data_IF_644537248349
#
_entry.id   IF_644537248349
#
_cell.length_a   1.000
_cell.length_b   1.000
_cell.length_c   1.000
_cell.angle_alpha   90.00
_cell.angle_beta   90.00
_cell.angle_gamma   90.00
#
_symmetry.space_group_name_H-M   'P 1'
#
loop_
_entity.id
_entity.type
_entity.pdbx_description
1 polymer ?
#
# COMPACT_ATOMS: atom_id res chain seq x y z
N UNK A 1 18.19 -10.26 3.31
CA UNK A 1 17.02 -9.97 3.55
C UNK A 1 16.46 -10.07 2.47
N UNK A 2 16.94 -9.01 0.96
CA UNK A 2 16.43 -8.97 -0.01
C UNK A 2 16.46 -10.60 -0.83
N UNK A 3 17.35 -10.99 -0.82
CA UNK A 3 17.89 -12.41 -1.72
C UNK A 3 17.11 -13.93 -1.10
N UNK A 4 17.00 -13.44 0.21
CA UNK A 4 16.05 -14.29 1.12
C UNK A 4 14.26 -14.04 0.38
N UNK A 5 14.07 -12.83 0.48
CA UNK A 5 12.75 -12.82 -0.45
C UNK A 5 12.65 -13.02 -1.41
N UNK A 6 13.85 -13.00 -2.64
CA UNK A 6 13.22 -13.66 -3.62
C UNK A 6 13.40 -14.80 -3.52
N UNK A 7 14.35 -15.58 -3.09
CA UNK A 7 14.50 -17.23 -2.70
C UNK A 7 13.04 -17.65 -2.43
N UNK A 8 12.35 -16.86 -1.77
CA UNK A 8 11.16 -17.05 -0.96
C UNK A 8 9.71 -17.36 -1.70
N UNK A 9 9.44 -15.96 -2.66
CA UNK A 9 8.58 -15.50 -3.79
C UNK A 9 9.28 -16.76 -4.57
N UNK A 10 9.98 -17.40 -5.09
CA UNK A 10 10.95 -18.18 -6.60
C UNK A 10 9.62 -19.87 -5.66
N UNK A 11 10.15 -20.26 -4.43
CA UNK A 11 10.07 -21.29 -3.63
C UNK A 11 8.60 -21.31 -3.66
N UNK A 12 7.64 -20.08 -3.01
CA UNK A 12 6.20 -20.25 -3.06
C UNK A 12 5.67 -20.29 -4.31
N UNK A 13 5.72 -19.44 -4.89
CA UNK A 13 4.87 -18.87 -6.31
C UNK A 13 5.33 -20.11 -7.49
N UNK A 14 6.75 -20.39 -7.31
CA UNK A 14 7.18 -21.33 -8.64
C UNK A 14 6.95 -22.81 -8.20
N UNK A 15 7.20 -22.78 -7.30
CA UNK A 15 7.73 -24.62 -6.82
C UNK A 15 6.04 -25.11 -6.29
N UNK A 16 5.45 -24.37 -5.74
CA UNK A 16 4.28 -24.72 -4.94
C UNK A 16 2.78 -24.30 -5.75
N UNK A 17 2.52 -22.95 -6.01
CA UNK A 17 1.71 -22.38 -6.63
C UNK A 17 1.05 -22.99 -8.08
N UNK A 18 2.48 -22.72 -8.73
CA UNK A 18 2.33 -23.56 -9.98
C UNK A 18 1.51 -24.36 -10.35
N UNK A 19 2.53 -26.04 -9.64
CA UNK A 19 2.11 -27.33 -9.71
C UNK A 19 0.70 -27.51 -8.92
N UNK A 20 0.04 -26.61 -8.14
CA UNK A 20 -1.28 -26.63 -7.34
C UNK A 20 -2.07 -26.20 -8.46
N UNK A 21 -1.95 -25.32 -9.01
CA UNK A 21 -2.84 -24.49 -9.92
C UNK A 21 -2.68 -25.45 -10.97
N UNK A 22 -1.72 -26.28 -11.60
CA UNK A 22 -2.07 -27.00 -12.99
C UNK A 22 -2.96 -28.31 -12.08
N UNK A 23 -2.76 -28.66 -10.62
CA UNK A 23 -4.16 -29.45 -10.63
C UNK A 23 -5.62 -29.65 -10.27
N UNK A 24 -5.80 -28.20 -11.02
CA UNK A 24 -7.22 -27.45 -10.75
C UNK A 24 -7.53 -26.94 -9.28
N UNK A 25 -6.86 -26.80 -8.16
CA UNK A 25 -7.18 -26.27 -7.23
C UNK A 25 -7.21 -24.79 -7.38
N UNK A 26 -7.09 -23.80 -8.11
CA UNK A 26 -7.60 -22.57 -8.58
C UNK A 26 -7.59 -21.95 -7.16
N UNK A 27 -8.10 -20.55 -6.17
CA UNK A 27 -7.77 -19.88 -5.65
C UNK A 27 -6.92 -20.44 -4.69
N UNK A 28 -7.04 -21.51 -4.33
CA UNK A 28 -6.26 -22.45 -2.88
C UNK A 28 -4.79 -22.21 -3.54
N UNK A 29 -4.20 -22.31 -4.70
CA UNK A 29 -3.12 -22.03 -4.54
C UNK A 29 -2.40 -21.13 -4.41
N UNK A 30 -2.81 -19.98 -4.60
CA UNK A 30 -2.27 -18.99 -4.34
C UNK A 30 -2.09 -19.08 -2.43
N UNK A 31 -3.55 -19.35 -1.76
CA UNK A 31 -2.86 -19.07 -0.35
C UNK A 31 -1.80 -20.09 0.04
N UNK A 32 -2.09 -21.43 -0.88
CA UNK A 32 -1.24 -22.33 -0.04
C UNK A 32 0.23 -21.94 -0.69
N UNK A 33 0.46 -21.03 -1.36
CA UNK A 33 1.86 -20.13 -1.77
C UNK A 33 2.54 -18.91 -0.87
N UNK A 34 1.32 -18.34 -0.74
CA UNK A 34 1.77 -16.90 0.27
C UNK A 34 1.76 -18.08 1.35
N UNK A 35 1.17 -19.32 2.36
CA UNK A 35 2.03 -19.31 2.94
C UNK A 35 3.21 -20.53 3.39
N UNK A 36 3.42 -21.04 2.47
CA UNK A 36 4.63 -21.81 2.11
C UNK A 36 6.03 -20.70 1.79
N UNK A 37 5.60 -19.37 1.22
CA UNK A 37 6.96 -18.17 1.36
C UNK A 37 6.63 -17.86 2.19
N UNK A 38 5.56 -17.21 3.64
CA UNK A 38 6.04 -17.11 4.70
C UNK A 38 7.09 -18.17 5.67
N UNK A 39 6.56 -18.90 5.23
CA UNK A 39 7.63 -20.66 6.39
C UNK A 39 8.79 -20.46 5.99
N UNK A 40 9.32 -20.27 4.77
CA UNK A 40 10.64 -19.99 3.71
C UNK A 40 11.17 -18.76 4.35
N UNK A 41 10.72 -17.89 4.08
CA UNK A 41 11.63 -16.96 4.47
C UNK A 41 11.75 -16.59 5.98
N UNK A 42 10.47 -17.23 6.85
CA UNK A 42 11.02 -17.60 8.62
C UNK A 42 12.37 -18.61 8.28
N UNK A 43 12.17 -20.19 7.74
CA UNK A 43 13.51 -20.91 7.94
C UNK A 43 14.42 -20.31 7.38
N UNK A 44 14.80 -19.55 6.47
CA UNK A 44 16.02 -18.95 5.93
C UNK A 44 16.45 -17.78 6.74
N UNK A 45 15.72 -16.95 7.18
CA UNK A 45 16.24 -16.06 8.48
C UNK A 45 16.66 -16.58 9.80
N UNK A 46 16.01 -17.70 10.44
CA UNK A 46 16.33 -18.61 10.91
C UNK A 46 18.00 -19.24 10.98
N UNK A 47 18.13 -19.73 9.82
CA UNK A 47 19.06 -20.43 9.25
C UNK A 47 20.65 -19.48 9.34
N UNK A 48 19.99 -18.16 8.26
CA UNK A 48 21.15 -16.80 8.44
C UNK A 48 21.84 -16.78 9.68
N UNK A 49 20.95 -16.24 10.49
CA UNK A 49 21.01 -16.14 11.77
C UNK A 49 20.61 -16.75 12.86
N UNK A 50 21.43 -17.74 13.32
CA UNK A 50 20.99 -18.63 14.69
C UNK A 50 20.37 -17.85 15.68
N UNK A 51 19.45 -17.04 16.25
CA UNK A 51 18.84 -16.55 17.42
C UNK A 51 18.84 -17.43 18.03
N UNK A 52 19.59 -17.54 19.71
CA UNK A 52 19.12 -18.08 20.49
C UNK A 52 17.36 -17.89 20.79
N UNK A 53 16.41 -18.98 20.67
CA UNK A 53 15.24 -19.23 21.30
C UNK A 53 14.68 -18.92 22.58
N UNK A 54 15.40 -18.42 23.68
CA UNK A 54 15.65 -18.74 24.94
C UNK A 54 14.22 -17.72 24.89
N UNK A 55 12.56 -18.03 25.22
CA UNK A 55 11.70 -16.83 25.72
C UNK A 55 12.31 -16.10 26.83
N UNK A 56 12.77 -14.86 26.54
CA UNK A 56 13.32 -14.00 27.54
C UNK A 56 11.78 -13.25 27.50
N UNK A 57 10.78 -13.84 28.48
CA UNK A 57 9.61 -13.02 28.66
C UNK A 57 10.26 -11.84 29.39
N UNK A 58 10.92 -11.46 30.27
CA UNK A 58 11.29 -10.41 31.16
C UNK A 58 12.65 -9.58 31.00
N UNK A 59 12.62 -9.13 30.13
CA UNK A 59 14.00 -8.47 29.73
C UNK A 59 13.91 -6.86 29.66
N UNK A 60 14.83 -6.56 30.17
CA UNK A 60 14.90 -4.76 31.03
C UNK A 60 14.28 -3.92 29.73
N UNK A 61 14.85 -4.16 28.80
CA UNK A 61 14.50 -3.64 27.03
C UNK A 61 13.04 -3.98 26.84
N UNK A 62 12.29 -5.09 27.20
CA UNK A 62 11.08 -5.38 26.80
C UNK A 62 10.10 -4.43 26.73
N UNK A 63 9.94 -3.74 27.88
CA UNK A 63 9.08 -2.39 27.96
C UNK A 63 8.88 -1.35 26.95
N UNK A 64 10.39 -0.64 26.49
CA UNK A 64 10.34 0.51 25.61
C UNK A 64 10.30 -0.53 24.32
N UNK A 65 10.35 -1.68 24.54
CA UNK A 65 10.21 -2.42 22.91
C UNK A 65 9.01 -2.65 22.24
N UNK A 66 8.00 -2.90 23.96
CA UNK A 66 6.58 -2.65 23.78
C UNK A 66 5.74 -1.67 23.83
N UNK A 67 6.37 -0.52 24.58
CA UNK A 67 5.91 0.74 23.63
C UNK A 67 5.96 1.10 22.52
N UNK A 68 6.81 1.13 22.25
CA UNK A 68 7.02 1.21 20.81
C UNK A 68 6.38 0.77 19.40
N UNK A 69 6.65 -1.07 20.12
CA UNK A 69 5.57 -2.12 19.43
C UNK A 69 4.25 -1.74 19.42
N UNK A 70 3.75 -0.92 21.00
CA UNK A 70 2.31 -1.03 20.84
C UNK A 70 1.93 0.12 20.01
N UNK A 71 2.51 1.50 19.76
CA UNK A 71 2.76 2.75 18.88
C UNK A 71 2.16 2.01 17.31
N UNK A 72 3.32 1.25 17.09
CA UNK A 72 3.31 0.56 15.50
C UNK A 72 2.27 0.25 15.33
N UNK A 73 2.03 -0.95 16.13
CA UNK A 73 0.98 -1.47 16.12
C UNK A 73 -0.99 -0.96 15.98
N UNK A 74 -1.26 -0.02 17.01
CA UNK A 74 -2.08 0.65 16.63
C UNK A 74 -2.22 2.04 15.48
N UNK A 75 -0.96 2.55 15.18
CA UNK A 75 -0.56 2.77 13.76
C UNK A 75 -0.90 1.95 12.71
N UNK A 76 -0.55 1.27 12.48
CA UNK A 76 -0.72 -0.47 11.38
C UNK A 76 -2.28 -0.72 11.26
N UNK A 77 -3.15 -0.94 12.49
CA UNK A 77 -4.15 -1.22 12.66
C UNK A 77 -5.22 -0.15 12.50
N UNK A 78 -4.68 0.88 12.62
CA UNK A 78 -5.85 2.15 12.16
C UNK A 78 -5.66 2.01 10.54
N UNK A 79 -4.27 2.08 10.17
CA UNK A 79 -4.08 2.28 8.49
C UNK A 79 -4.79 1.20 7.91
N UNK A 80 -4.63 0.09 8.19
CA UNK A 80 -5.21 -1.11 7.59
C UNK A 80 -6.79 -1.36 7.84
N UNK A 81 -7.45 -0.62 9.16
CA UNK A 81 -8.82 -0.46 9.14
C UNK A 81 -9.55 0.40 8.11
N UNK A 82 -8.54 1.78 8.22
CA UNK A 82 -9.29 2.63 7.42
C UNK A 82 -9.13 2.52 5.57
N UNK A 83 -8.18 1.66 5.45
CA UNK A 83 -7.51 1.71 3.76
C UNK A 83 -8.59 0.02 3.74
N UNK A 84 -9.31 -0.76 4.26
CA UNK A 84 -10.42 -1.51 4.41
C UNK A 84 -11.63 -1.57 4.52
N UNK A 85 -12.04 0.16 5.15
CA UNK A 85 -13.09 0.13 5.58
C UNK A 85 -13.99 0.22 4.20
N UNK A 86 -13.50 1.30 3.26
CA UNK A 86 -14.16 1.46 2.38
C UNK A 86 -14.57 0.12 1.59
N UNK A 87 -13.64 -0.62 1.51
CA UNK A 87 -14.27 -2.15 0.66
C UNK A 87 -15.14 -3.08 1.63
N UNK A 88 -15.19 -3.08 2.96
CA UNK A 88 -16.61 -3.32 4.34
C UNK A 88 -17.03 -2.48 3.49
N UNK A 89 -17.23 -1.17 3.53
CA UNK A 89 -18.62 -0.58 2.87
C UNK A 89 -19.33 -0.57 1.81
N UNK A 90 -18.38 -0.79 0.64
CA UNK A 90 -18.69 -1.33 -0.60
C UNK A 90 -19.18 -2.59 -0.67
N UNK A 91 -18.28 -3.62 0.15
CA UNK A 91 -19.38 -5.05 0.44
C UNK A 91 -20.63 -5.01 0.81
N UNK A 92 -21.00 -4.26 1.92
CA UNK A 92 -21.97 -4.22 2.64
C UNK A 92 -23.08 -3.69 1.64
N UNK A 93 -23.15 -2.43 0.67
CA UNK A 93 -23.78 -1.95 -0.06
C UNK A 93 -23.84 -2.75 -1.56
N UNK A 94 -22.87 -3.02 -1.81
CA UNK A 94 -22.74 -3.57 -3.36
C UNK A 94 -22.84 -5.19 -3.36
N UNK A 95 -23.08 -5.91 -4.48
CA UNK A 95 -22.91 -7.41 -4.56
C UNK A 95 -21.55 -8.18 -4.60
N UNK A 96 -21.59 -8.81 -4.35
CA UNK A 96 -19.85 -9.43 -3.98
C UNK A 96 -19.46 -9.56 -5.61
N UNK A 97 -19.85 -9.54 -6.48
CA UNK A 97 -19.23 -9.21 -7.89
C UNK A 97 -18.69 -8.07 -8.06
N UNK A 98 -19.34 -6.75 -8.04
CA UNK A 98 -19.05 -5.65 -7.55
C UNK A 98 -17.43 -5.28 -6.52
N UNK A 99 -17.59 -5.70 -5.80
CA UNK A 99 -16.47 -5.43 -4.64
C UNK A 99 -15.36 -6.20 -5.57
N UNK A 100 -15.37 -7.31 -6.49
CA UNK A 100 -14.01 -8.12 -7.23
C UNK A 100 -13.95 -6.99 -8.02
N UNK A 101 -15.05 -6.42 -8.51
CA UNK A 101 -14.82 -5.76 -10.12
C UNK A 101 -14.12 -4.25 -9.08
N UNK A 102 -14.46 -3.19 -7.91
CA UNK A 102 -13.48 -2.65 -7.31
C UNK A 102 -12.02 -2.91 -7.20
N UNK A 103 -12.23 -4.44 -6.70
CA UNK A 103 -10.83 -4.57 -5.79
C UNK A 103 -9.70 -5.01 -6.95
N UNK A 104 -9.85 -5.15 -8.10
CA UNK A 104 -9.06 -5.74 -9.45
C UNK A 104 -8.99 -3.89 -10.10
N UNK A 105 -9.78 -2.86 -10.19
CA UNK A 105 -9.72 -1.58 -10.61
C UNK A 105 -8.55 -0.94 -9.66
N UNK A 106 -8.84 -0.94 -7.78
CA UNK A 106 -8.23 -0.51 -7.23
C UNK A 106 -6.99 -0.80 -7.06
N UNK A 107 -7.39 -2.62 -7.54
CA UNK A 107 -5.63 -2.88 -7.00
C UNK A 107 -4.51 -2.24 -8.38
N UNK A 108 -4.93 -1.87 -9.30
CA UNK A 108 -4.46 -1.27 -10.83
C UNK A 108 -3.58 0.21 -10.46
N UNK A 109 -4.94 0.56 -9.83
CA UNK A 109 -5.38 2.19 -9.55
C UNK A 109 -4.11 2.37 -8.59
N UNK A 110 -3.76 1.82 -7.65
CA UNK A 110 -2.59 1.85 -6.63
C UNK A 110 -1.30 1.73 -6.47
N UNK A 111 -0.98 1.10 -8.17
CA UNK A 111 0.52 1.12 -8.01
C UNK A 111 1.09 1.60 -8.73
N UNK A 112 0.74 3.28 -9.37
CA UNK A 112 1.16 4.00 -9.95
C UNK A 112 1.85 4.84 -8.54
N UNK A 113 0.64 5.44 -7.61
CA UNK A 113 1.32 5.65 -5.87
C UNK A 113 1.59 4.94 -5.45
N UNK A 114 1.47 3.65 -5.41
CA UNK A 114 3.20 2.61 -4.16
C UNK A 114 3.94 3.28 -5.10
N UNK A 115 4.46 3.32 -6.17
CA UNK A 115 6.00 2.74 -6.73
C UNK A 115 6.33 4.37 -6.29
N UNK A 116 5.08 5.60 -6.24
CA UNK A 116 5.65 7.41 -6.46
C UNK A 116 6.17 7.31 -4.32
N UNK A 117 5.35 6.78 -3.59
CA UNK A 117 5.39 6.62 -2.25
C UNK A 117 6.73 6.02 -2.15
N UNK A 118 7.22 4.62 -2.12
CA UNK A 118 8.26 4.09 -2.25
C UNK A 118 9.45 4.62 -2.93
N UNK A 119 9.13 5.34 -3.81
CA UNK A 119 10.71 6.32 -4.30
C UNK A 119 10.83 7.58 -3.77
N UNK A 120 9.81 8.11 -2.99
CA UNK A 120 10.27 9.45 -2.77
C UNK A 120 10.60 9.45 -1.03
N UNK A 121 9.52 8.49 -0.44
CA UNK A 121 9.90 8.22 0.83
C UNK A 121 11.24 8.53 1.61
N UNK A 122 12.33 7.99 0.77
CA UNK A 122 13.72 7.59 1.83
C UNK A 122 14.22 8.88 1.28
N UNK A 123 13.91 9.96 0.63
CA UNK A 123 14.14 11.22 -0.17
C UNK A 123 13.85 12.17 1.05
N UNK A 124 12.16 12.17 1.10
CA UNK A 124 11.61 12.58 2.33
C UNK A 124 12.63 12.64 3.85
N UNK A 125 12.34 11.83 4.01
CA UNK A 125 13.22 11.07 5.44
C UNK A 125 14.43 11.96 5.49
N UNK A 126 15.64 11.39 4.73
CA UNK A 126 16.95 12.45 4.03
C UNK A 126 16.87 13.72 4.28
N UNK A 127 15.97 14.43 3.26
CA UNK A 127 15.11 16.23 3.61
C UNK A 127 15.03 16.67 4.88
N UNK A 128 14.00 15.47 5.74
CA UNK A 128 13.71 15.94 7.15
C UNK A 128 14.28 16.31 8.22
N UNK A 129 15.65 15.12 7.62
CA UNK A 129 16.62 15.33 8.58
C UNK A 129 17.75 16.57 8.57
N UNK A 130 18.01 16.52 7.38
CA UNK A 130 18.63 17.83 6.88
C UNK A 130 17.98 19.30 7.49
N UNK A 131 17.25 19.28 7.00
CA UNK A 131 16.18 20.51 6.69
C UNK A 131 15.52 20.87 8.40
N UNK A 132 15.48 20.12 9.39
CA UNK A 132 14.78 19.86 10.14
C UNK A 132 14.22 20.85 11.07
N UNK A 133 15.86 21.99 11.47
CA UNK A 133 15.70 23.44 11.82
C UNK A 133 15.58 24.24 10.83
N UNK A 134 15.28 23.92 9.24
CA UNK A 134 14.82 25.32 8.58
C UNK A 134 13.58 24.98 8.14
N UNK A 135 12.57 25.68 8.57
CA UNK A 135 10.61 25.18 7.90
C UNK A 135 10.82 25.90 6.68
N UNK A 136 10.95 26.84 6.57
CA UNK A 136 11.29 27.76 4.67
C UNK A 136 11.80 26.94 4.02
N UNK A 137 12.99 26.99 4.21
CA UNK A 137 13.41 25.68 3.21
C UNK A 137 13.00 24.41 3.07
N UNK A 138 12.59 24.09 4.18
CA UNK A 138 11.44 22.13 4.08
C UNK A 138 10.28 22.76 2.94
N UNK A 139 9.62 23.34 3.16
CA UNK A 139 8.27 24.06 2.53
C UNK A 139 8.19 24.41 1.63
N UNK A 140 10.12 25.07 0.79
CA UNK A 140 9.94 25.52 -0.54
C UNK A 140 10.49 24.17 -1.53
N UNK A 141 11.61 22.96 -1.11
CA UNK A 141 12.04 22.11 -1.49
C UNK A 141 10.35 21.04 -1.51
N UNK A 142 9.32 21.06 -0.22
CA UNK A 142 8.22 20.02 -0.70
C UNK A 142 7.53 20.51 -1.69
N UNK A 143 6.91 21.81 -1.64
CA UNK A 143 6.54 22.59 -3.10
C UNK A 143 6.98 22.05 -4.32
N UNK A 144 7.91 22.09 -4.40
CA UNK A 144 8.79 22.03 -5.68
C UNK A 144 8.92 20.45 -5.89
N UNK A 145 9.10 19.39 -5.05
CA UNK A 145 8.88 18.11 -5.59
C UNK A 145 7.42 17.60 -5.70
N UNK A 146 6.57 18.35 -5.20
CA UNK A 146 4.83 17.75 -4.99
C UNK A 146 4.54 18.76 -6.39
N UNK A 147 4.94 19.42 -7.13
CA UNK A 147 5.01 20.90 -8.44
C UNK A 147 5.22 19.44 -9.34
N UNK A 148 6.84 18.73 -9.19
CA UNK A 148 7.11 17.98 -10.24
C UNK A 148 6.53 16.23 -10.46
N UNK A 149 6.08 16.43 -9.13
CA UNK A 149 5.22 14.80 -9.19
C UNK A 149 3.67 15.12 -10.22
N UNK A 150 3.29 15.95 -9.43
CA UNK A 150 1.88 16.84 -10.24
C UNK A 150 1.88 16.76 -11.70
N UNK A 151 3.04 17.66 -12.40
CA UNK A 151 2.97 17.63 -13.76
C UNK A 151 3.84 16.06 -14.17
N UNK A 152 3.88 15.27 -13.37
CA UNK A 152 3.87 13.77 -14.25
C UNK A 152 2.93 12.99 -13.99
N UNK A 153 1.95 13.22 -13.08
CA UNK A 153 1.28 12.02 -12.83
C UNK A 153 -0.18 12.25 -13.32
N UNK A 154 -0.33 13.84 -13.33
CA UNK A 154 -1.88 14.64 -14.64
C UNK A 154 -1.31 13.72 -15.66
N UNK A 155 -0.70 14.01 -16.67
CA UNK A 155 -0.57 13.13 -18.22
C UNK A 155 -0.62 12.07 -18.00
N UNK A 156 0.10 11.10 -16.97
CA UNK A 156 0.17 9.89 -17.11
C UNK A 156 -1.30 9.00 -16.77
N UNK A 157 -2.13 9.33 -15.32
CA UNK A 157 -3.10 9.36 -14.95
C UNK A 157 -4.16 9.25 -16.10
N UNK A 158 -4.17 10.79 -17.40
CA UNK A 158 -5.19 10.73 -18.13
C UNK A 158 -5.08 9.65 -19.01
N UNK A 159 -3.61 9.51 -19.58
CA UNK A 159 -3.30 8.54 -20.30
C UNK A 159 -3.99 7.40 -19.77
N UNK A 160 -3.70 6.56 -18.69
CA UNK A 160 -4.02 5.12 -18.36
C UNK A 160 -5.15 5.46 -17.81
N UNK A 161 -6.37 6.52 -18.18
CA UNK A 161 -7.84 6.23 -17.59
C UNK A 161 -8.37 6.18 -18.87
N UNK A 162 -8.21 6.56 -19.86
CA UNK A 162 -8.20 6.74 -21.47
C UNK A 162 -8.04 5.18 -22.09
N UNK A 163 -6.79 4.16 -21.17
CA UNK A 163 -6.40 3.12 -21.83
C UNK A 163 -7.33 2.02 -20.68
N UNK A 164 -8.02 2.56 -20.05
CA UNK A 164 -8.23 1.78 -18.56
C UNK A 164 -9.09 0.36 -19.06
N UNK A 165 -10.00 0.93 -20.18
CA UNK A 165 -10.97 -0.74 -20.74
C UNK A 165 -10.16 -1.68 -21.36
N UNK A 166 -9.10 -0.84 -22.23
CA UNK A 166 -8.08 -2.15 -22.63
C UNK A 166 -6.96 -2.41 -21.97
N UNK A 167 -6.58 -2.05 -21.09
CA UNK A 167 -5.76 -2.02 -20.07
C UNK A 167 -6.69 -3.55 -18.55
N UNK A 168 -7.57 -3.47 -18.69
CA UNK A 168 -8.13 -4.74 -18.14
C UNK A 168 -8.68 -5.57 -18.98
N UNK A 169 -8.89 -5.46 -20.47
CA UNK A 169 -9.41 -6.65 -21.01
C UNK A 169 -8.07 -7.30 -21.22
N UNK A 170 -7.05 -6.38 -21.54
CA UNK A 170 -5.39 -7.09 -21.65
C UNK A 170 -5.28 -8.31 -20.49
N UNK A 171 -5.02 -7.72 -19.38
CA UNK A 171 -4.71 -8.05 -18.28
C UNK A 171 -5.70 -9.21 -17.73
N UNK A 172 -6.52 -8.40 -17.35
CA UNK A 172 -7.73 -9.67 -16.37
C UNK A 172 -8.49 -10.31 -17.64
N UNK A 173 -8.95 -10.10 -18.86
CA UNK A 173 -9.57 -10.60 -19.77
C UNK A 173 -11.30 -10.22 -19.53
N UNK A 174 -12.05 -10.25 -20.53
CA UNK A 174 -13.19 -10.07 -21.37
C UNK A 174 -14.51 -10.40 -19.85
N UNK A 175 -14.36 -11.20 -19.05
CA UNK A 175 -14.97 -11.05 -17.98
C UNK A 175 -14.88 -10.15 -16.64
N UNK A 176 -13.78 -9.17 -16.97
CA UNK A 176 -13.61 -8.26 -16.23
C UNK A 176 -14.26 -6.72 -16.34
N UNK A 177 -14.66 -6.50 -18.26
CA UNK A 177 -14.59 -5.23 -18.44
C UNK A 177 -15.46 -4.41 -18.15
N UNK A 178 -16.60 -4.64 -17.06
CA UNK A 178 -17.57 -4.02 -16.03
C UNK A 178 -16.44 -3.34 -15.23
N UNK A 179 -14.97 -3.58 -14.98
CA UNK A 179 -14.05 -3.00 -13.94
C UNK A 179 -13.43 -1.76 -14.52
N UNK A 180 -13.67 -1.82 -15.95
CA UNK A 180 -12.99 -0.49 -16.90
C UNK A 180 -13.22 0.79 -16.52
N UNK A 181 -14.56 0.99 -16.27
CA UNK A 181 -15.23 2.47 -16.03
C UNK A 181 -14.37 2.95 -14.75
N UNK A 182 -14.74 1.45 -13.97
CA UNK A 182 -13.62 2.16 -12.30
C UNK A 182 -12.58 2.38 -12.26
N UNK A 183 -11.93 1.81 -13.14
CA UNK A 183 -10.15 1.88 -13.71
C UNK A 183 -10.35 3.41 -13.91
N UNK A 184 -10.68 3.74 -15.03
CA UNK A 184 -10.74 5.35 -15.58
C UNK A 184 -11.22 5.84 -14.45
N UNK A 185 -12.05 5.80 -13.96
CA UNK A 185 -12.44 7.09 -12.50
C UNK A 185 -11.93 6.89 -11.32
N UNK A 186 -11.04 6.11 -11.02
CA UNK A 186 -10.16 5.73 -9.87
C UNK A 186 -8.70 6.68 -10.78
N UNK A 187 -8.46 5.90 -11.56
CA UNK A 187 -7.07 6.97 -12.09
C UNK A 187 -7.22 8.47 -12.19
N UNK A 188 -7.63 8.72 -12.36
CA UNK A 188 -8.26 10.26 -12.36
C UNK A 188 -8.02 11.06 -11.44
N UNK A 189 -8.06 9.92 -10.09
CA UNK A 189 -8.20 10.24 -8.42
C UNK A 189 -6.46 9.97 -8.17
N UNK A 190 -6.15 9.56 -8.44
CA UNK A 190 -4.73 9.39 -8.48
C UNK A 190 -3.95 10.55 -8.22
N UNK A 191 -3.60 11.37 -8.80
CA UNK A 191 -3.24 12.59 -8.59
C UNK A 191 -3.63 13.58 -7.12
N UNK A 192 -4.73 13.73 -7.53
CA UNK A 192 -4.98 14.14 -5.49
C UNK A 192 -4.67 13.22 -4.63
N UNK A 193 -5.32 12.08 -4.77
CA UNK A 193 -4.53 10.84 -3.70
C UNK A 193 -3.38 10.93 -3.79
N UNK A 194 -2.41 11.01 -4.48
CA UNK A 194 -0.96 11.09 -4.29
C UNK A 194 -0.57 12.48 -3.71
N UNK A 195 -1.02 13.53 -3.80
CA UNK A 195 -1.21 14.89 -3.22
C UNK A 195 -1.06 14.82 -1.66
N UNK A 196 -2.29 14.17 -1.21
CA UNK A 196 -2.38 14.19 0.36
C UNK A 196 -1.25 12.57 0.87
N UNK A 197 -1.48 11.52 -0.08
CA UNK A 197 -0.31 10.50 0.11
C UNK A 197 0.92 11.00 0.76
N UNK A 198 1.25 11.88 0.15
CA UNK A 198 2.47 12.88 0.08
C UNK A 198 2.67 13.84 1.09
N UNK A 199 1.88 14.13 1.36
CA UNK A 199 1.80 15.63 2.36
C UNK A 199 1.88 14.38 3.92
N UNK A 200 1.48 13.72 4.06
CA UNK A 200 1.71 12.67 5.59
C UNK A 200 2.50 12.19 5.93
N UNK A 201 3.96 11.59 5.47
CA UNK A 201 5.14 11.70 5.89
C UNK A 201 5.68 12.94 6.67
N UNK A 202 5.62 13.71 5.88
CA UNK A 202 5.81 15.21 6.29
C UNK A 202 5.04 15.95 7.76
N UNK A 203 3.98 15.64 7.78
CA UNK A 203 3.23 15.92 8.50
C UNK A 203 3.59 15.45 9.56
N UNK A 204 4.14 13.98 9.78
CA UNK A 204 4.62 13.05 10.43
C UNK A 204 5.93 13.58 11.10
N UNK A 205 6.60 13.75 10.32
CA UNK A 205 7.80 14.29 10.56
C UNK A 205 7.84 15.50 11.01
N UNK A 206 7.27 16.40 11.02
CA UNK A 206 7.27 18.12 12.04
C UNK A 206 6.77 17.78 12.76
N UNK A 207 5.94 16.54 13.35
CA UNK A 207 5.07 16.46 14.49
C UNK A 207 3.44 16.90 14.63
N UNK A 208 2.94 17.09 13.10
CA UNK A 208 2.07 18.19 13.27
C UNK A 208 0.91 17.15 12.51
N UNK A 209 1.01 16.23 13.00
CA UNK A 209 0.06 14.91 12.74
C UNK A 209 -1.67 14.90 12.71
N UNK A 210 -1.90 16.19 13.62
CA UNK A 210 -3.44 16.87 13.76
C UNK A 210 -3.59 17.56 12.62
N UNK A 211 -3.32 17.86 11.97
CA UNK A 211 -3.53 18.50 10.28
C UNK A 211 -3.66 17.87 9.38
N UNK A 212 -3.40 16.45 9.06
CA UNK A 212 -3.46 15.14 8.30
C UNK A 212 -5.33 14.54 8.78
N UNK A 213 -5.86 14.52 10.18
CA UNK A 213 -6.75 14.71 10.62
C UNK A 213 -7.96 15.09 9.83
N UNK A 214 -7.05 16.64 9.92
CA UNK A 214 -8.24 17.59 9.34
C UNK A 214 -8.10 17.58 8.05
N UNK A 215 -7.39 17.30 7.12
CA UNK A 215 -7.62 16.99 6.19
C UNK A 215 -8.50 16.16 5.40
N UNK A 216 -8.46 14.55 6.18
CA UNK A 216 -8.94 13.65 5.99
C UNK A 216 -10.38 13.93 6.35
N UNK A 217 -10.89 14.65 7.55
CA UNK A 217 -12.20 14.79 7.78
C UNK A 217 -13.24 14.90 6.55
N UNK A 218 -12.93 16.22 6.00
CA UNK A 218 -13.80 16.74 5.13
C UNK A 218 -13.78 15.71 3.83
N UNK A 219 -12.64 15.34 3.89
CA UNK A 219 -13.02 14.18 2.82
C UNK A 219 -13.82 12.63 3.12
N UNK A 220 -13.44 12.66 4.57
CA UNK A 220 -15.00 11.72 5.22
C UNK A 220 -16.41 11.98 4.77
N UNK A 221 -16.18 13.21 5.51
CA UNK A 221 -17.28 13.80 5.17
C UNK A 221 -17.96 13.99 4.19
N UNK A 222 -17.32 13.74 2.95
CA UNK A 222 -17.84 14.22 1.36
C UNK A 222 -17.96 12.80 0.76
N UNK A 223 -17.51 11.25 1.31
CA UNK A 223 -17.66 10.07 1.32
C UNK A 223 -18.94 9.36 1.68
N UNK A 224 -19.09 9.72 3.28
CA UNK A 224 -20.13 9.24 3.95
C UNK A 224 -21.44 10.01 3.40
N UNK A 225 -22.00 10.94 2.46
CA UNK A 225 -23.16 11.57 1.99
C UNK A 225 -23.11 11.17 0.43
N UNK A 226 -22.09 10.43 0.12
CA UNK A 226 -22.40 9.83 -0.94
C UNK A 226 -23.71 8.39 -1.66
N UNK A 227 -23.96 8.06 -0.63
CA UNK A 227 -25.08 6.94 -0.24
C UNK A 227 -25.95 6.98 0.51
#
# INVERSE_FOLDING_TARGET
IGLIQLAGYAAGYLMVGLPMALNGWGAQSLAAAAVVQAGVVAAASFAVHPHSLKPLLAHALGRETLETGRTVFSTNLVNWLLSNLDRALMGRALNTQAVGLYSVAFNLASIPTTLLVNAMQPTFLAAGARLQNEPKQLAAAWMSVLACVLVLLLPFSMVCAMLAPDLIALLYGAAWSEAGWLLAVLLLCVPAWGCLSLSTPVLWNTGRKHLEVRLQLPLLALAVPTW
#
